data_IF_184881748097
#
_entry.id   IF_184881748097
#
_cell.length_a   1.000
_cell.length_b   1.000
_cell.length_c   1.000
_cell.angle_alpha   90.00
_cell.angle_beta   90.00
_cell.angle_gamma   90.00
#
_symmetry.space_group_name_H-M   'P 1'
#
loop_
_entity.id
_entity.type
_entity.pdbx_description
1 polymer ?
#
# COMPACT_ATOMS: atom_id res chain seq x y z
N UNK A 1 -2.76 1.41 -16.43
CA UNK A 1 -2.60 1.32 -15.03
C UNK A 1 -1.52 -0.03 -14.84
N UNK A 2 -1.39 -0.14 -14.31
CA UNK A 2 -0.71 -0.56 -13.75
C UNK A 2 -0.34 -1.65 -12.96
N UNK A 3 -0.32 -2.84 -13.35
CA UNK A 3 -1.01 -4.03 -12.63
C UNK A 3 -1.15 -4.23 -11.64
N UNK A 4 -1.68 -3.34 -10.70
CA UNK A 4 -2.20 -3.63 -9.69
C UNK A 4 -3.39 -4.70 -8.96
N UNK A 5 -2.99 -5.67 -7.79
CA UNK A 5 -4.28 -6.23 -7.98
C UNK A 5 -5.17 -5.88 -7.14
N UNK A 6 -6.59 -5.97 -6.89
CA UNK A 6 -6.96 -4.96 -5.78
C UNK A 6 -6.48 -5.31 -4.48
N UNK A 7 -6.10 -6.68 -4.13
CA UNK A 7 -5.61 -5.92 -2.94
C UNK A 7 -3.82 -5.51 -2.77
N UNK A 8 -3.21 -5.04 -3.58
CA UNK A 8 -2.21 -4.32 -3.23
C UNK A 8 -2.52 -3.04 -3.52
N UNK A 9 -3.99 -2.50 -4.04
CA UNK A 9 -4.41 -1.65 -4.02
C UNK A 9 -4.94 -0.86 -3.10
N UNK A 10 -5.47 -2.06 -2.06
CA UNK A 10 -6.28 -1.55 -0.83
C UNK A 10 -4.96 -1.39 0.29
N UNK A 11 -3.94 -2.11 -0.01
CA UNK A 11 -2.83 -1.87 1.02
C UNK A 11 -2.72 -0.49 0.48
N UNK A 12 -2.11 0.00 -0.47
CA UNK A 12 -2.17 1.19 -0.87
C UNK A 12 -2.71 2.40 -0.09
N UNK A 13 -3.91 2.32 -0.27
CA UNK A 13 -4.71 3.04 -0.24
C UNK A 13 -4.76 3.49 1.78
N UNK A 14 -4.88 2.04 2.31
CA UNK A 14 -4.68 2.14 3.64
C UNK A 14 -3.67 2.56 4.14
N UNK A 15 -2.44 2.37 3.37
CA UNK A 15 -1.10 2.82 4.18
C UNK A 15 -1.35 4.21 4.01
N UNK A 16 -1.54 4.98 2.86
CA UNK A 16 -2.07 6.33 2.80
C UNK A 16 -2.73 6.96 3.86
N UNK A 17 -3.82 6.61 4.63
CA UNK A 17 -4.38 7.03 5.60
C UNK A 17 -3.75 6.96 6.60
N UNK A 18 -3.32 5.50 7.18
CA UNK A 18 -2.60 4.85 8.40
C UNK A 18 -1.13 5.80 8.77
N UNK A 19 -0.19 5.44 7.37
CA UNK A 19 1.04 5.26 7.45
C UNK A 19 1.51 4.07 8.41
N UNK A 20 1.07 3.32 8.41
CA UNK A 20 1.07 2.09 8.78
C UNK A 20 1.08 0.92 8.42
N UNK A 21 2.50 0.43 7.93
CA UNK A 21 2.83 -0.89 6.85
C UNK A 21 2.15 -2.03 7.02
N UNK A 22 2.46 -2.55 8.20
CA UNK A 22 1.69 -3.80 8.60
C UNK A 22 0.68 -3.83 9.32
N UNK A 23 0.01 -2.83 9.55
CA UNK A 23 -1.99 -2.49 9.98
C UNK A 23 -2.17 -2.94 8.22
N UNK A 24 -1.81 -1.66 7.49
CA UNK A 24 -2.20 -1.19 5.73
C UNK A 24 -2.22 -3.37 5.38
N UNK A 25 -1.16 -3.48 5.11
CA UNK A 25 -1.27 -5.22 5.31
C UNK A 25 -2.69 -6.14 5.53
N UNK A 26 -2.75 -5.97 6.84
CA UNK A 26 -3.46 -6.73 7.58
C UNK A 26 -4.57 -6.30 6.82
N UNK A 27 -5.45 -5.15 6.91
CA UNK A 27 -6.49 -4.35 6.34
C UNK A 27 -6.83 -4.65 4.90
N UNK A 28 -5.63 -5.10 3.91
CA UNK A 28 -6.52 -5.51 2.82
C UNK A 28 -6.09 -6.91 2.23
N UNK A 29 -5.93 -7.87 3.74
CA UNK A 29 -6.36 -9.12 3.67
C UNK A 29 -5.60 -9.98 3.60
N UNK A 30 -3.74 -9.55 4.07
CA UNK A 30 -2.75 -10.22 3.79
C UNK A 30 -2.77 -10.71 5.17
N UNK A 31 -2.36 -11.84 5.74
CA UNK A 31 -2.39 -12.58 6.79
C UNK A 31 -1.59 -11.88 7.63
N UNK A 32 -1.51 -11.65 9.06
CA UNK A 32 -0.75 -11.15 10.23
C UNK A 32 0.73 -11.54 9.71
N UNK A 33 1.08 -13.21 9.67
CA UNK A 33 2.51 -13.59 9.39
C UNK A 33 2.64 -12.60 8.27
N UNK A 34 2.46 -12.65 7.12
CA UNK A 34 2.78 -11.54 6.06
C UNK A 34 3.44 -10.26 6.29
N UNK A 35 2.21 -9.67 7.03
CA UNK A 35 1.92 -8.44 7.32
C UNK A 35 3.72 -8.11 8.28
N UNK A 36 3.71 -8.88 9.42
CA UNK A 36 4.69 -8.89 10.33
C UNK A 36 6.32 -8.96 9.46
N UNK A 37 6.09 -10.04 8.19
CA UNK A 37 7.57 -10.53 8.06
C UNK A 37 8.00 -9.58 6.74
N UNK A 38 6.71 -9.73 5.61
CA UNK A 38 6.91 -9.16 4.80
C UNK A 38 6.70 -8.41 4.02
N UNK A 39 5.72 -7.33 4.88
CA UNK A 39 4.65 -6.04 4.08
C UNK A 39 5.41 -5.36 3.74
N UNK A 40 7.11 -5.15 4.47
CA UNK A 40 7.88 -4.12 3.72
C UNK A 40 7.98 -4.41 2.18
N UNK A 41 7.82 -5.74 1.35
CA UNK A 41 7.96 -5.80 0.32
C UNK A 41 7.38 -5.22 -0.69
N UNK A 42 5.87 -4.57 0.27
CA UNK A 42 4.57 -4.41 -0.45
C UNK A 42 5.34 -2.64 -0.55
N UNK A 43 6.05 -2.16 -0.44
CA UNK A 43 6.47 -1.08 0.06
C UNK A 43 7.42 -0.97 -1.18
N UNK A 44 8.10 -1.94 -1.24
CA UNK A 44 9.65 -1.72 -2.47
C UNK A 44 8.95 -2.06 -4.14
N UNK A 45 7.79 -2.49 -3.72
CA UNK A 45 6.91 -2.92 -5.22
C UNK A 45 6.97 -1.71 -5.80
N UNK A 46 7.41 -1.56 -7.34
CA UNK A 46 7.03 -0.27 -8.07
C UNK A 46 5.39 0.03 -8.28
N UNK A 47 5.06 -0.93 -8.59
CA UNK A 47 3.37 -0.22 -8.87
C UNK A 47 2.92 0.18 -7.97
N UNK A 48 2.97 -0.79 -6.34
CA UNK A 48 2.50 0.20 -5.38
C UNK A 48 2.94 1.26 -4.72
N UNK A 49 4.26 1.67 -4.89
CA UNK A 49 5.20 2.61 -4.70
C UNK A 49 4.61 3.97 -5.63
N UNK A 50 4.59 3.93 -7.18
CA UNK A 50 3.68 4.83 -7.67
C UNK A 50 2.51 5.14 -7.49
N UNK A 51 1.78 4.45 -7.11
CA UNK A 51 0.03 4.51 -6.87
C UNK A 51 0.74 5.33 -5.80
N UNK A 52 0.90 5.16 -4.48
CA UNK A 52 0.77 5.71 -3.71
C UNK A 52 1.32 7.21 -3.85
N UNK A 53 2.22 7.32 -4.47
CA UNK A 53 2.95 8.74 -4.58
C UNK A 53 1.79 9.73 -5.23
N UNK A 54 1.58 8.96 -6.76
CA UNK A 54 0.24 10.07 -7.25
C UNK A 54 -0.62 10.19 -6.60
N UNK A 55 -1.41 8.83 -5.36
CA UNK A 55 -2.22 9.79 -4.56
C UNK A 55 -1.92 10.99 -3.50
N UNK A 56 -0.80 10.64 -3.24
CA UNK A 56 -0.20 12.04 -2.45
C UNK A 56 0.09 13.08 -3.18
N UNK A 57 0.44 12.84 -4.49
CA UNK A 57 0.62 14.16 -5.06
C UNK A 57 -1.07 14.92 -5.34
N UNK A 58 -1.63 13.58 -5.78
CA UNK A 58 -3.45 14.95 -5.89
C UNK A 58 -3.46 15.16 -4.37
N UNK A 59 -3.55 14.74 -3.55
CA UNK A 59 -3.54 15.23 -2.28
C UNK A 59 -2.87 16.67 -1.74
N UNK A 60 -2.07 16.95 -2.31
CA UNK A 60 -0.83 17.96 -1.87
C UNK A 60 -0.89 18.69 -2.62
N UNK A 61 -1.70 18.39 -3.61
CA UNK A 61 -1.03 19.85 -4.96
C UNK A 61 -2.62 20.85 -4.73
N UNK A 62 -2.38 21.82 -4.04
CA UNK A 62 -3.29 22.85 -4.07
C UNK A 62 -3.66 24.03 -4.59
#
# INVERSE_FOLDING_TARGET
MAGLTLKQQRFADEYIISGNIEQSAVKAGYSRSYARGNAHKLMANVSIKAYIDERLEVLNSE
#
